data_IF_036928456032
#
_entry.id   IF_036928456032
#
_cell.length_a   1.000
_cell.length_b   1.000
_cell.length_c   1.000
_cell.angle_alpha   90.00
_cell.angle_beta   90.00
_cell.angle_gamma   90.00
#
_symmetry.space_group_name_H-M   'P 1'
#
loop_
_entity.id
_entity.type
_entity.pdbx_description
1 polymer ?
#
# COMPACT_ATOMS: atom_id res chain seq x y z
N UNK A 1 -14.14 3.09 10.61
CA UNK A 1 -13.27 2.46 9.38
C UNK A 1 -14.60 1.24 8.90
N UNK A 2 -15.40 0.91 7.92
CA UNK A 2 -16.06 -0.47 7.24
C UNK A 2 -14.83 -1.63 7.04
N UNK A 3 -15.38 -2.77 7.11
CA UNK A 3 -14.98 -3.98 7.05
C UNK A 3 -14.22 -3.65 5.75
N UNK A 4 -14.65 -3.81 4.88
CA UNK A 4 -14.67 -3.63 3.50
C UNK A 4 -13.77 -2.58 2.82
N UNK A 5 -13.51 -1.53 3.36
CA UNK A 5 -12.42 -0.33 3.49
C UNK A 5 -11.35 -0.74 4.05
N UNK A 6 -11.42 -1.69 5.18
CA UNK A 6 -10.05 -2.16 6.33
C UNK A 6 -9.36 -3.65 5.46
N UNK A 7 -10.23 -3.80 4.90
CA UNK A 7 -9.89 -4.81 3.85
C UNK A 7 -9.20 -4.62 2.93
N UNK A 8 -9.60 -3.83 2.29
CA UNK A 8 -9.11 -3.19 1.19
C UNK A 8 -7.71 -2.74 1.28
N UNK A 9 -7.54 -2.22 1.91
CA UNK A 9 -6.16 -1.27 2.87
C UNK A 9 -5.08 -2.01 3.02
N UNK A 10 -5.36 -3.14 3.86
CA UNK A 10 -4.85 -4.05 4.13
C UNK A 10 -4.33 -4.86 3.48
N UNK A 11 -5.13 -5.14 2.14
CA UNK A 11 -4.33 -5.80 0.71
C UNK A 11 -3.54 -5.30 0.15
N UNK A 12 -3.98 -3.75 -0.03
CA UNK A 12 -3.10 -3.14 -0.70
C UNK A 12 -2.01 -2.98 -0.17
N UNK A 13 -1.59 -2.76 1.45
CA UNK A 13 -0.36 -2.35 2.70
C UNK A 13 0.52 -4.05 2.10
N UNK A 14 -0.25 -5.42 2.12
CA UNK A 14 0.33 -6.62 1.93
C UNK A 14 0.97 -6.56 0.44
N UNK A 15 0.12 -5.89 -0.61
CA UNK A 15 0.57 -6.15 -2.26
C UNK A 15 1.85 -4.92 -2.13
N UNK A 16 1.91 -3.64 -1.68
CA UNK A 16 3.19 -2.83 -1.74
C UNK A 16 4.26 -3.35 -1.17
N UNK A 17 3.73 -4.53 0.09
CA UNK A 17 4.95 -5.18 0.44
C UNK A 17 5.59 -6.32 -0.06
N UNK A 18 4.94 -6.98 -0.94
CA UNK A 18 5.32 -7.74 -1.99
C UNK A 18 6.35 -7.21 -2.77
N UNK A 19 5.74 -6.00 -3.33
CA UNK A 19 6.67 -5.53 -4.13
C UNK A 19 8.37 -4.65 -4.09
N UNK A 20 8.21 -4.51 -2.60
CA UNK A 20 9.78 -4.25 -2.12
C UNK A 20 10.56 -5.13 -1.40
N UNK A 21 9.93 -6.35 -0.98
CA UNK A 21 10.53 -8.12 -0.96
C UNK A 21 10.15 -7.54 0.45
N UNK A 22 9.55 -7.25 1.44
CA UNK A 22 9.20 -7.56 2.80
C UNK A 22 8.23 -7.95 2.97
N UNK A 23 7.99 -9.27 3.89
CA UNK A 23 7.31 -9.96 4.04
C UNK A 23 6.54 -9.44 5.49
N UNK A 24 5.10 -9.46 5.27
CA UNK A 24 4.15 -9.40 6.25
C UNK A 24 3.46 -10.34 6.61
N UNK A 25 3.00 -10.34 7.56
CA UNK A 25 2.11 -11.47 8.66
C UNK A 25 0.35 -10.89 8.48
N UNK A 26 -0.38 -11.71 8.69
CA UNK A 26 -1.69 -11.17 8.53
C UNK A 26 -1.95 -10.56 10.11
N UNK A 27 -2.12 -9.51 10.13
CA UNK A 27 -2.09 -9.00 11.71
C UNK A 27 -1.40 -8.36 12.21
N UNK A 28 -0.58 -9.04 13.07
CA UNK A 28 0.80 -8.06 14.00
C UNK A 28 2.14 -8.25 13.59
N UNK A 29 3.00 -7.65 12.92
CA UNK A 29 3.79 -7.13 12.43
C UNK A 29 4.48 -7.05 12.92
N UNK A 30 4.88 -6.68 14.94
CA UNK A 30 5.95 -6.08 15.52
C UNK A 30 7.77 -6.08 15.57
N UNK A 31 7.89 -7.71 14.45
CA UNK A 31 8.96 -8.20 14.04
C UNK A 31 9.78 -7.01 12.81
N UNK A 32 8.87 -6.72 12.25
CA UNK A 32 9.88 -5.62 11.39
C UNK A 32 10.51 -4.47 11.73
N UNK A 33 11.74 -4.36 11.06
CA UNK A 33 12.34 -3.50 11.16
C UNK A 33 11.36 -1.76 10.89
N UNK A 34 11.96 -0.60 11.71
CA UNK A 34 11.63 0.51 11.12
C UNK A 34 12.06 0.85 9.59
N UNK A 35 12.91 0.15 9.11
CA UNK A 35 13.60 0.50 7.06
C UNK A 35 12.80 -0.12 6.27
N UNK A 36 11.88 -1.75 6.83
CA UNK A 36 11.20 -2.18 6.34
C UNK A 36 9.57 -1.21 6.14
N UNK A 37 9.42 -1.19 7.49
CA UNK A 37 7.75 -0.54 7.55
C UNK A 37 8.03 0.78 6.96
N UNK A 38 9.06 1.89 6.00
CA UNK A 38 9.34 2.76 5.75
C UNK A 38 9.34 2.35 4.11
N UNK A 39 9.66 1.56 4.27
CA UNK A 39 10.21 0.80 2.62
C UNK A 39 8.20 0.46 2.45
N UNK A 40 7.49 0.05 2.91
CA UNK A 40 5.99 -0.40 2.45
C UNK A 40 5.75 0.88 2.56
N UNK A 41 5.47 1.85 3.21
CA UNK A 41 4.98 3.03 3.78
C UNK A 41 5.05 3.49 2.43
N UNK A 42 6.66 4.05 1.86
CA UNK A 42 6.97 4.19 0.40
C UNK A 42 6.01 4.10 -0.72
N UNK A 43 5.93 2.93 -0.83
CA UNK A 43 5.80 2.11 -1.86
C UNK A 43 4.20 2.43 -1.82
N UNK A 44 3.38 2.38 -0.61
CA UNK A 44 2.11 2.68 -0.71
C UNK A 44 1.95 3.94 -1.44
N UNK A 45 2.31 5.01 -0.79
CA UNK A 45 2.32 6.43 -1.08
C UNK A 45 2.83 6.55 -3.08
N UNK A 46 3.55 5.65 -3.05
CA UNK A 46 4.22 5.35 -4.75
C UNK A 46 2.93 5.10 -5.90
N UNK A 47 2.89 3.92 -5.25
CA UNK A 47 0.99 3.27 -5.84
C UNK A 47 -0.01 4.27 -5.75
N UNK A 48 -0.14 5.17 -4.51
CA UNK A 48 -1.43 6.04 -4.58
C UNK A 48 -0.83 7.05 -6.48
N UNK A 49 0.12 7.69 -5.89
CA UNK A 49 0.39 8.67 -6.08
C UNK A 49 0.10 8.02 -7.88
N UNK A 50 1.30 7.13 -8.61
CA UNK A 50 1.05 6.59 -9.81
C UNK A 50 -0.44 6.00 -9.92
N UNK A 51 -1.33 5.70 -9.58
CA UNK A 51 -2.56 5.69 -9.64
C UNK A 51 -3.53 7.24 -10.11
N UNK A 52 -3.66 7.91 -9.23
CA UNK A 52 -4.20 9.42 -9.71
C UNK A 52 -3.35 9.71 -10.49
N UNK A 53 -2.04 9.80 -11.16
CA UNK A 53 -1.92 10.52 -12.35
C UNK A 53 -1.82 9.65 -13.85
N UNK A 54 -2.60 8.36 -13.31
CA UNK A 54 -2.98 7.41 -14.88
C UNK A 54 -4.81 7.73 -14.61
N UNK A 55 -5.11 8.11 -13.48
CA UNK A 55 -6.57 9.17 -13.55
C UNK A 55 -6.67 10.08 -14.73
N UNK A 56 -5.58 10.98 -14.00
CA UNK A 56 -5.97 12.11 -14.88
C UNK A 56 -5.29 11.98 -16.37
N UNK A 57 -4.24 11.16 -16.70
CA UNK A 57 -3.71 10.50 -17.98
C UNK A 57 -5.24 10.28 -18.82
N UNK A 58 -6.01 9.63 -17.96
CA UNK A 58 -7.34 8.58 -18.67
C UNK A 58 -8.54 9.61 -18.82
N UNK A 59 -8.11 10.89 -18.29
CA UNK A 59 -9.30 11.89 -18.24
C UNK A 59 -10.65 11.69 -17.56
N UNK A 60 -10.41 10.72 -15.94
CA UNK A 60 -11.24 9.99 -15.17
C UNK A 60 -11.39 11.48 -14.09
N UNK A 61 -10.60 12.30 -13.78
CA UNK A 61 -10.43 12.99 -12.74
C UNK A 61 -10.94 14.66 -13.25
N UNK A 62 -12.06 14.27 -14.53
CA UNK A 62 -12.46 15.94 -15.20
C UNK A 62 -13.15 16.26 -13.93
#
# INVERSE_FOLDING_TARGET
MDKNAKAALNNFKMQAANEVGVTLKQGYNGDITAREAGSVGGQMVKKMVESYENSIKNGSAK
#
